data_IF_561008495916
#
_entry.id   IF_561008495916
#
_cell.length_a   1.000
_cell.length_b   1.000
_cell.length_c   1.000
_cell.angle_alpha   90.00
_cell.angle_beta   90.00
_cell.angle_gamma   90.00
#
_symmetry.space_group_name_H-M   'P 1'
#
loop_
_entity.id
_entity.type
_entity.pdbx_description
1 polymer ?
#
# COMPACT_ATOMS: atom_id res chain seq x y z
N UNK A 1 -97.52 -53.44 -36.34
CA UNK A 1 -96.74 -51.97 -35.37
C UNK A 1 -95.94 -52.22 -34.59
N UNK A 2 -94.94 -52.45 -34.53
CA UNK A 2 -93.81 -52.69 -33.01
C UNK A 2 -93.36 -52.15 -32.77
N UNK A 3 -93.49 -51.25 -31.45
CA UNK A 3 -92.68 -50.27 -30.92
C UNK A 3 -90.82 -51.26 -30.10
N UNK A 4 -90.28 -50.04 -30.61
CA UNK A 4 -88.98 -50.14 -29.44
C UNK A 4 -88.76 -49.40 -28.72
N UNK A 5 -89.01 -49.83 -27.39
CA UNK A 5 -88.15 -49.32 -26.28
C UNK A 5 -86.81 -49.31 -26.13
N UNK A 6 -86.13 -48.09 -26.04
CA UNK A 6 -84.28 -47.54 -26.17
C UNK A 6 -84.33 -47.63 -24.19
N UNK A 7 -83.95 -48.07 -23.74
CA UNK A 7 -83.57 -48.09 -22.59
C UNK A 7 -82.36 -47.52 -22.22
N UNK A 8 -82.08 -46.19 -21.90
CA UNK A 8 -81.12 -45.64 -21.62
C UNK A 8 -80.43 -45.86 -20.18
N UNK A 9 -79.19 -46.02 -20.36
CA UNK A 9 -78.16 -46.56 -19.47
C UNK A 9 -77.38 -45.31 -19.13
N UNK A 10 -77.54 -44.40 -18.18
CA UNK A 10 -76.54 -43.31 -17.35
C UNK A 10 -75.19 -43.99 -16.88
N UNK A 11 -73.77 -43.50 -17.20
CA UNK A 11 -72.72 -43.90 -17.11
C UNK A 11 -72.14 -42.89 -16.31
N UNK A 12 -72.38 -42.80 -14.67
CA UNK A 12 -72.17 -41.74 -13.61
C UNK A 12 -70.55 -41.90 -13.61
N UNK A 13 -69.57 -40.86 -14.48
CA UNK A 13 -68.41 -40.93 -14.12
C UNK A 13 -68.43 -40.01 -13.30
N UNK A 14 -67.40 -40.66 -12.10
CA UNK A 14 -66.85 -40.44 -11.26
C UNK A 14 -65.19 -39.55 -11.36
N UNK A 15 -65.14 -38.21 -12.05
CA UNK A 15 -63.80 -37.56 -11.53
C UNK A 15 -63.81 -37.03 -10.64
N UNK A 16 -62.70 -38.19 -9.86
CA UNK A 16 -61.52 -38.10 -9.14
C UNK A 16 -60.71 -36.98 -9.37
N UNK A 17 -60.99 -35.56 -9.11
CA UNK A 17 -59.71 -34.76 -8.63
C UNK A 17 -58.81 -35.14 -7.95
N UNK A 18 -57.67 -35.70 -8.41
CA UNK A 18 -56.35 -36.24 -7.30
C UNK A 18 -55.94 -34.78 -7.46
N UNK A 19 -56.16 -33.73 -6.82
CA UNK A 19 -54.85 -32.72 -6.20
C UNK A 19 -53.64 -33.66 -6.40
N UNK A 20 -53.10 -33.20 -7.13
CA UNK A 20 -51.52 -32.80 -7.05
C UNK A 20 -51.07 -31.62 -5.71
N UNK A 21 -50.93 -32.68 -4.65
CA UNK A 21 -50.09 -31.83 -4.04
C UNK A 21 -48.55 -31.46 -4.12
N UNK A 22 -48.29 -30.59 -5.11
CA UNK A 22 -47.09 -30.31 -5.39
C UNK A 22 -46.41 -29.28 -4.05
N UNK A 23 -45.43 -31.03 -3.61
CA UNK A 23 -44.93 -29.97 -2.42
C UNK A 23 -43.51 -28.77 -2.71
N UNK A 24 -43.93 -27.45 -2.43
CA UNK A 24 -43.27 -26.75 -2.48
C UNK A 24 -41.86 -26.40 -2.15
N UNK A 25 -40.94 -26.60 -3.15
CA UNK A 25 -39.92 -27.13 -2.87
C UNK A 25 -38.76 -26.12 -1.98
N UNK A 26 -38.72 -26.01 -1.15
CA UNK A 26 -37.95 -25.52 0.17
C UNK A 26 -37.12 -24.73 -0.97
N UNK A 27 -36.97 -23.06 -0.74
CA UNK A 27 -35.87 -22.19 -1.56
C UNK A 27 -35.36 -21.21 -0.27
N UNK A 28 -34.30 -20.99 -0.57
CA UNK A 28 -33.32 -20.00 0.06
C UNK A 28 -32.88 -18.74 -0.79
N UNK A 29 -33.32 -17.54 -0.20
CA UNK A 29 -33.05 -16.16 -0.60
C UNK A 29 -32.09 -15.49 0.46
N UNK A 30 -31.23 -14.54 0.15
CA UNK A 30 -30.59 -13.92 0.17
C UNK A 30 -30.23 -12.47 -0.18
N UNK A 31 -29.76 -11.48 0.62
CA UNK A 31 -29.33 -10.07 0.32
C UNK A 31 -28.05 -10.42 -0.70
N UNK A 32 -27.64 -9.49 -1.67
CA UNK A 32 -26.72 -9.44 -2.65
C UNK A 32 -25.73 -9.30 -1.98
N UNK A 33 -25.69 -8.64 -1.13
CA UNK A 33 -24.73 -7.87 -0.32
C UNK A 33 -24.93 -7.58 0.84
N UNK A 34 -23.95 -7.58 2.45
CA UNK A 34 -24.44 -6.66 3.61
C UNK A 34 -23.41 -5.96 3.94
N UNK A 35 -23.35 -4.97 4.59
CA UNK A 35 -22.59 -4.19 4.91
C UNK A 35 -21.89 -5.20 6.29
N UNK A 36 -20.53 -4.68 6.67
CA UNK A 36 -20.00 -5.69 7.79
C UNK A 36 -20.19 -5.06 9.40
N UNK A 37 -20.67 -5.55 10.01
CA UNK A 37 -21.43 -5.38 11.49
C UNK A 37 -23.16 -5.19 11.04
N UNK A 38 -23.67 -5.30 9.70
CA UNK A 38 -25.33 -4.74 9.55
C UNK A 38 -26.20 -6.14 10.10
N UNK A 39 -27.24 -5.94 10.72
CA UNK A 39 -27.76 -6.90 10.46
C UNK A 39 -28.34 -7.96 9.27
N UNK A 40 -28.64 -8.95 8.61
CA UNK A 40 -29.07 -9.47 7.54
C UNK A 40 -30.42 -9.98 7.53
N UNK A 41 -31.25 -10.09 6.67
CA UNK A 41 -32.55 -10.87 6.26
C UNK A 41 -32.21 -12.07 5.51
N UNK A 42 -32.34 -13.29 6.00
CA UNK A 42 -32.89 -14.52 5.26
C UNK A 42 -34.24 -14.66 4.97
N UNK A 43 -34.65 -15.25 3.87
CA UNK A 43 -36.11 -15.47 3.37
C UNK A 43 -36.28 -17.14 3.03
N UNK A 44 -37.13 -17.80 3.94
CA UNK A 44 -37.28 -18.72 3.08
C UNK A 44 -38.75 -19.44 2.47
N UNK A 45 -38.90 -20.28 1.84
CA UNK A 45 -40.20 -20.75 1.48
C UNK A 45 -40.46 -22.11 1.43
N UNK A 46 -41.80 -22.64 1.66
CA UNK A 46 -42.08 -23.60 1.96
C UNK A 46 -42.89 -23.75 3.23
N UNK A 47 -43.11 -24.89 3.50
CA UNK A 47 -43.52 -25.29 5.06
C UNK A 47 -42.77 -26.57 5.74
N UNK A 48 -42.83 -26.41 7.31
CA UNK A 48 -42.44 -26.93 7.86
C UNK A 48 -41.47 -26.64 8.92
N UNK A 49 -40.55 -27.89 9.71
CA UNK A 49 -39.34 -27.51 10.17
C UNK A 49 -38.20 -27.89 9.32
N UNK A 50 -37.02 -27.20 9.43
CA UNK A 50 -35.94 -27.31 8.40
C UNK A 50 -34.58 -27.19 9.53
N UNK A 51 -33.60 -27.42 9.13
CA UNK A 51 -31.96 -27.11 9.59
C UNK A 51 -31.32 -25.82 8.45
N UNK A 52 -30.91 -24.78 9.31
CA UNK A 52 -30.51 -23.85 8.26
C UNK A 52 -28.88 -23.93 9.11
N UNK A 53 -27.76 -23.69 8.33
CA UNK A 53 -26.40 -23.19 8.24
C UNK A 53 -26.03 -22.30 7.40
N UNK A 54 -25.62 -21.38 8.10
CA UNK A 54 -24.67 -20.18 7.53
C UNK A 54 -23.18 -20.92 8.00
N UNK A 55 -22.30 -20.36 6.78
CA UNK A 55 -21.23 -20.78 6.73
C UNK A 55 -20.29 -19.46 6.07
N UNK A 56 -19.00 -18.95 6.53
CA UNK A 56 -18.34 -17.67 6.57
C UNK A 56 -17.28 -17.72 6.99
N UNK A 57 -16.45 -16.38 6.17
CA UNK A 57 -15.60 -15.99 7.18
C UNK A 57 -15.53 -16.10 8.66
N UNK A 58 -15.06 -17.16 9.66
CA UNK A 58 -14.81 -16.93 10.58
C UNK A 58 -16.14 -17.23 11.47
N UNK A 59 -17.44 -17.82 10.72
CA UNK A 59 -18.74 -17.90 11.17
C UNK A 59 -19.12 -19.56 10.66
N UNK A 60 -19.13 -20.43 11.48
CA UNK A 60 -19.69 -22.12 11.63
C UNK A 60 -21.13 -22.21 12.09
N UNK A 61 -22.34 -21.56 11.68
CA UNK A 61 -23.56 -21.61 12.42
C UNK A 61 -24.62 -23.06 12.36
N UNK A 62 -25.32 -23.64 13.31
CA UNK A 62 -26.46 -24.26 12.70
C UNK A 62 -27.36 -24.16 13.81
N UNK A 63 -28.86 -24.04 13.29
CA UNK A 63 -30.24 -24.08 13.63
C UNK A 63 -31.07 -24.14 13.45
N UNK A 64 -32.53 -24.63 13.92
CA UNK A 64 -33.53 -24.48 13.67
C UNK A 64 -34.18 -24.04 13.26
N UNK A 65 -35.27 -23.94 12.07
CA UNK A 65 -35.77 -22.95 11.38
C UNK A 65 -37.71 -23.16 10.98
N UNK A 66 -37.79 -22.60 11.13
CA UNK A 66 -39.55 -23.21 10.21
C UNK A 66 -39.38 -22.31 8.83
N UNK A 67 -39.64 -22.68 7.64
CA UNK A 67 -39.60 -22.67 6.32
C UNK A 67 -41.18 -21.69 6.68
N UNK A 68 -41.10 -20.57 5.32
CA UNK A 68 -41.90 -19.62 5.37
C UNK A 68 -41.71 -18.37 6.28
N UNK A 69 -40.42 -18.05 7.14
CA UNK A 69 -40.33 -17.48 7.82
C UNK A 69 -38.91 -16.95 7.57
N UNK A 70 -38.48 -15.43 8.03
CA UNK A 70 -37.50 -15.13 7.73
C UNK A 70 -35.97 -15.48 8.88
N UNK A 71 -35.53 -15.57 8.47
CA UNK A 71 -33.72 -15.31 9.56
C UNK A 71 -33.64 -14.80 9.31
N UNK A 72 -33.23 -14.16 10.81
CA UNK A 72 -32.61 -12.83 11.33
C UNK A 72 -31.16 -12.97 11.64
N UNK A 73 -30.33 -12.60 10.62
CA UNK A 73 -28.77 -12.81 11.29
C UNK A 73 -28.12 -11.83 11.86
N UNK A 74 -28.09 -11.91 13.10
CA UNK A 74 -27.64 -11.13 14.28
C UNK A 74 -25.82 -10.15 13.62
N UNK A 75 -25.60 -8.83 13.89
CA UNK A 75 -24.55 -8.05 13.26
C UNK A 75 -23.20 -9.07 13.97
N UNK A 76 -23.28 -9.48 14.40
CA UNK A 76 -22.01 -10.25 15.00
C UNK A 76 -21.25 -11.34 14.36
N UNK A 77 -22.14 -12.19 13.65
CA UNK A 77 -22.59 -13.06 12.21
C UNK A 77 -21.66 -12.13 11.30
N UNK A 78 -21.70 -11.26 11.07
CA UNK A 78 -21.70 -10.28 9.70
C UNK A 78 -20.50 -9.86 9.99
N UNK A 79 -19.42 -9.82 10.79
CA UNK A 79 -18.12 -8.87 10.74
C UNK A 79 -17.30 -8.99 9.87
N UNK A 80 -16.95 -10.60 9.68
CA UNK A 80 -15.85 -10.09 8.60
C UNK A 80 -16.34 -10.64 7.17
N UNK A 81 -15.63 -9.33 6.61
CA UNK A 81 -15.90 -9.05 5.01
C UNK A 81 -15.53 -10.57 4.07
N UNK A 82 -16.51 -11.22 3.01
CA UNK A 82 -15.83 -12.17 2.37
C UNK A 82 -17.34 -12.80 1.69
N UNK A 83 -17.17 -14.17 1.05
CA UNK A 83 -18.62 -14.73 1.03
C UNK A 83 -18.88 -15.49 2.10
N UNK A 84 -20.53 -15.79 2.14
CA UNK A 84 -21.04 -16.33 3.27
C UNK A 84 -22.31 -17.14 2.29
N UNK A 85 -22.64 -18.69 2.80
CA UNK A 85 -23.09 -19.57 2.49
C UNK A 85 -24.82 -19.66 3.25
N UNK A 86 -25.51 -19.63 3.11
CA UNK A 86 -26.92 -20.05 3.27
C UNK A 86 -27.62 -21.31 3.25
N UNK A 87 -27.59 -22.06 4.21
CA UNK A 87 -27.74 -23.60 3.67
C UNK A 87 -29.16 -23.65 4.14
N UNK A 88 -29.84 -24.32 3.82
CA UNK A 88 -31.28 -24.89 4.30
C UNK A 88 -31.71 -26.20 3.99
N UNK A 89 -32.14 -26.67 4.93
CA UNK A 89 -31.57 -28.62 5.21
C UNK A 89 -33.30 -28.91 5.48
N UNK A 90 -34.41 -29.46 4.83
CA UNK A 90 -35.46 -30.20 5.24
C UNK A 90 -35.38 -31.96 4.21
N UNK A 91 -36.21 -31.96 3.60
CA UNK A 91 -36.19 -33.02 2.89
C UNK A 91 -34.98 -32.77 1.77
N UNK A 92 -34.64 -32.14 1.32
CA UNK A 92 -33.10 -31.88 0.79
C UNK A 92 -32.90 -30.42 0.57
N UNK A 93 -31.31 -30.44 0.52
CA UNK A 93 -30.79 -28.81 0.94
C UNK A 93 -30.52 -27.97 -0.43
N UNK A 94 -31.21 -26.59 0.30
CA UNK A 94 -30.70 -25.32 -0.68
C UNK A 94 -29.82 -24.72 -0.46
N UNK A 95 -29.20 -23.98 -0.92
CA UNK A 95 -28.02 -22.82 -0.46
C UNK A 95 -28.45 -21.68 -1.56
N UNK A 96 -27.98 -20.72 -1.03
CA UNK A 96 -27.68 -19.29 -1.64
C UNK A 96 -26.10 -18.54 -0.81
N UNK A 97 -25.39 -18.16 -1.75
CA UNK A 97 -24.20 -16.55 -1.64
C UNK A 97 -24.84 -15.57 -1.54
N UNK A 98 -24.22 -14.93 -0.55
CA UNK A 98 -23.76 -13.63 -0.64
C UNK A 98 -22.95 -12.91 0.15
N UNK A 99 -22.62 -11.69 -0.08
CA UNK A 99 -21.48 -11.04 0.20
C UNK A 99 -21.39 -10.07 1.28
N UNK A 100 -20.74 -10.68 2.21
CA UNK A 100 -20.20 -9.05 3.65
C UNK A 100 -19.06 -8.18 2.65
N UNK A 101 -19.32 -6.78 2.56
CA UNK A 101 -18.35 -6.32 2.40
C UNK A 101 -17.96 -5.03 3.42
N UNK A 102 -16.87 -4.72 3.32
CA UNK A 102 -16.34 -3.84 4.60
C UNK A 102 -17.32 -2.43 4.63
N UNK A 103 -17.41 -2.18 5.64
CA UNK A 103 -17.82 -1.15 6.15
C UNK A 103 -17.33 0.72 6.21
N UNK A 104 -17.59 1.16 6.86
CA UNK A 104 -17.14 2.91 7.09
C UNK A 104 -15.88 2.82 7.68
N UNK A 105 -15.12 3.65 6.67
CA UNK A 105 -13.75 3.62 7.08
C UNK A 105 -13.38 3.97 9.12
N UNK A 106 -12.58 3.16 9.38
CA UNK A 106 -12.27 3.68 10.40
C UNK A 106 -11.01 3.49 11.37
N UNK A 107 -9.90 2.76 10.13
CA UNK A 107 -8.71 3.38 10.36
C UNK A 107 -7.67 2.86 9.05
N UNK A 108 -6.43 3.03 8.82
CA UNK A 108 -5.25 3.18 7.33
C UNK A 108 -4.30 2.60 7.80
N UNK A 109 -4.01 2.08 7.36
CA UNK A 109 -2.44 1.10 7.33
C UNK A 109 -1.92 1.70 5.96
N UNK A 110 -0.96 2.63 6.70
CA UNK A 110 -0.16 3.46 5.46
C UNK A 110 1.83 3.13 5.75
N UNK A 111 2.34 2.89 4.62
CA UNK A 111 3.68 2.25 4.61
C UNK A 111 4.12 3.10 3.58
N UNK A 112 5.49 3.70 3.77
CA UNK A 112 5.92 4.82 3.05
C UNK A 112 7.20 4.19 2.84
N UNK A 113 8.43 4.34 1.83
CA UNK A 113 9.24 3.51 1.21
C UNK A 113 10.44 4.48 -0.01
N UNK A 114 11.37 4.55 0.51
CA UNK A 114 12.39 4.12 1.70
C UNK A 114 12.02 5.03 2.49
N UNK A 115 12.71 4.57 4.05
CA UNK A 115 13.10 5.59 5.12
C UNK A 115 14.31 6.23 4.94
N UNK A 116 14.88 6.32 3.81
CA UNK A 116 16.31 7.21 3.64
C UNK A 116 16.39 7.39 2.29
N UNK A 117 16.64 8.57 1.94
CA UNK A 117 16.52 8.67 0.52
C UNK A 117 17.45 10.23 0.53
N UNK A 118 18.23 10.32 -0.94
CA UNK A 118 18.62 11.35 -1.00
C UNK A 118 18.12 12.50 -1.95
N UNK A 119 18.44 13.68 -1.74
CA UNK A 119 17.57 15.10 -2.09
C UNK A 119 17.52 14.84 -3.65
N UNK A 120 16.72 15.19 -4.36
CA UNK A 120 16.47 16.22 -5.70
C UNK A 120 16.53 14.43 -6.46
N UNK A 121 16.08 13.48 -5.74
CA UNK A 121 15.97 12.20 -6.68
C UNK A 121 14.19 11.96 -7.08
N UNK A 122 14.15 12.42 -8.65
CA UNK A 122 13.17 11.72 -9.29
C UNK A 122 12.76 10.03 -8.56
N UNK A 123 11.26 10.39 -8.43
CA UNK A 123 10.57 9.10 -8.22
C UNK A 123 10.88 8.53 -6.82
N UNK A 124 11.95 9.17 -6.09
CA UNK A 124 12.71 7.99 -4.53
C UNK A 124 11.15 7.88 -3.60
N UNK A 125 10.53 8.59 -3.46
CA UNK A 125 9.94 8.27 -2.38
C UNK A 125 8.59 7.42 -2.69
N UNK A 126 7.76 6.78 -2.48
CA UNK A 126 6.33 5.96 -2.47
C UNK A 126 5.55 5.50 -1.62
N UNK A 127 4.35 5.46 -1.50
CA UNK A 127 3.49 5.37 -0.53
C UNK A 127 2.45 4.51 -1.07
N UNK A 128 2.07 3.81 0.54
CA UNK A 128 0.71 2.98 -0.21
C UNK A 128 0.01 3.12 1.34
N UNK A 129 -1.59 3.57 0.80
CA UNK A 129 -2.53 3.35 1.98
C UNK A 129 -3.54 2.12 1.61
N UNK A 130 -4.14 1.68 2.94
CA UNK A 130 -5.31 0.58 2.66
C UNK A 130 -5.95 0.83 3.81
N UNK A 131 -7.02 0.87 3.45
CA UNK A 131 -8.34 1.39 4.35
C UNK A 131 -8.79 0.56 4.88
N UNK A 132 -9.13 0.18 5.97
CA UNK A 132 -10.18 -1.05 6.86
C UNK A 132 -11.40 -0.22 7.87
N UNK A 133 -12.45 -1.20 7.76
CA UNK A 133 -13.41 -0.78 8.87
C UNK A 133 -13.19 -0.78 10.38
N UNK A 134 -14.07 -0.73 11.15
CA UNK A 134 -13.71 -1.47 12.51
C UNK A 134 -13.69 -2.56 13.17
N UNK A 135 -13.59 -3.61 12.32
CA UNK A 135 -13.19 -5.09 12.12
C UNK A 135 -12.42 -5.48 11.34
N UNK A 136 -11.65 -4.20 10.79
CA UNK A 136 -9.90 -4.62 9.87
C UNK A 136 -10.33 -5.48 8.70
N UNK A 137 -11.75 -5.15 8.40
CA UNK A 137 -12.06 -5.96 6.71
C UNK A 137 -11.38 -4.54 5.84
N UNK A 138 -11.06 -5.21 4.89
CA UNK A 138 -11.08 -4.46 3.73
C UNK A 138 -11.46 -3.60 3.41
N UNK A 139 -11.37 -2.26 2.47
CA UNK A 139 -12.74 -1.66 1.99
C UNK A 139 -12.61 -1.67 0.48
N UNK A 140 -13.27 -2.45 -0.47
CA UNK A 140 -12.85 -2.69 -1.59
C UNK A 140 -13.94 -1.72 -2.89
N UNK A 141 -14.71 -0.82 -2.07
CA UNK A 141 -15.17 0.32 -2.52
C UNK A 141 -14.32 1.47 -2.98
N UNK A 142 -14.32 2.08 -4.21
CA UNK A 142 -13.50 3.47 -4.28
C UNK A 142 -13.30 4.56 -3.39
N UNK A 143 -12.23 4.57 -2.33
CA UNK A 143 -12.19 5.83 -1.90
C UNK A 143 -11.13 7.04 -2.12
N UNK A 144 -11.35 8.04 -1.95
CA UNK A 144 -10.50 8.99 -2.56
C UNK A 144 -9.33 9.63 -0.85
N UNK A 145 -8.09 9.09 -1.10
CA UNK A 145 -7.13 9.39 0.11
C UNK A 145 -6.03 10.94 -0.55
N UNK A 146 -5.97 11.17 0.55
CA UNK A 146 -5.47 12.62 0.15
C UNK A 146 -3.77 12.34 0.81
N UNK A 147 -2.20 12.32 -0.27
CA UNK A 147 -1.42 11.99 0.16
C UNK A 147 -0.95 13.33 0.08
N UNK A 148 0.21 13.94 1.52
CA UNK A 148 0.51 15.20 1.69
C UNK A 148 1.93 15.22 1.79
N UNK A 149 2.74 15.64 1.07
CA UNK A 149 4.33 15.73 1.43
C UNK A 149 4.84 17.01 1.88
N UNK A 150 5.36 17.19 3.16
CA UNK A 150 6.18 18.12 3.33
C UNK A 150 7.59 18.14 4.10
N UNK A 151 8.34 19.43 3.66
CA UNK A 151 9.92 19.87 4.12
C UNK A 151 9.98 20.86 4.79
N UNK A 152 10.46 20.98 6.18
CA UNK A 152 10.55 22.13 6.96
C UNK A 152 9.45 22.94 6.74
N UNK A 153 8.31 22.20 6.98
CA UNK A 153 6.71 23.06 6.81
C UNK A 153 6.25 23.64 5.49
N UNK A 154 7.04 23.50 4.63
CA UNK A 154 6.93 23.72 2.94
C UNK A 154 6.35 22.31 2.42
N UNK A 155 4.59 22.57 1.61
CA UNK A 155 4.52 21.49 0.70
C UNK A 155 5.34 21.19 -0.26
N UNK A 156 5.50 20.06 -0.36
CA UNK A 156 6.24 19.89 -1.94
C UNK A 156 4.94 18.82 -2.85
N UNK A 157 4.14 18.12 -2.21
CA UNK A 157 3.19 17.78 -2.83
C UNK A 157 1.90 17.39 -2.32
N UNK A 158 0.67 17.56 -2.87
CA UNK A 158 -0.42 17.61 -2.46
C UNK A 158 -1.14 16.30 -3.32
N UNK A 159 -1.82 15.35 -3.35
CA UNK A 159 -2.23 14.42 -4.57
C UNK A 159 -3.29 13.94 -3.32
N UNK A 160 -4.63 13.30 -4.12
CA UNK A 160 -5.86 12.86 -3.96
C UNK A 160 -5.97 11.21 -4.66
N UNK A 161 -5.95 10.15 -4.62
CA UNK A 161 -5.50 9.43 -5.44
C UNK A 161 -6.73 8.32 -4.83
N UNK A 162 -7.67 7.76 -6.28
CA UNK A 162 -8.81 6.79 -5.60
C UNK A 162 -7.97 5.18 -5.27
N UNK A 163 -8.60 4.48 -4.62
CA UNK A 163 -8.10 3.60 -4.00
C UNK A 163 -8.70 2.36 -5.14
N UNK A 164 -7.98 1.64 -5.81
CA UNK A 164 -8.21 0.12 -6.70
C UNK A 164 -8.16 -0.79 -5.89
N UNK A 165 -8.95 -1.77 -5.78
CA UNK A 165 -8.83 -3.00 -5.15
C UNK A 165 -8.50 -2.76 -3.69
N UNK A 166 -9.13 -1.25 -2.85
CA UNK A 166 -8.72 -1.55 -1.59
C UNK A 166 -7.58 -0.77 -1.07
N UNK A 167 -6.52 -0.14 -2.35
CA UNK A 167 -5.67 0.85 -2.13
C UNK A 167 -4.83 1.60 -2.76
N UNK A 168 -4.60 2.52 -2.43
CA UNK A 168 -3.93 3.99 -2.77
C UNK A 168 -2.45 3.48 -2.86
N UNK A 169 -2.29 4.37 -3.70
CA UNK A 169 -0.34 4.30 -4.17
C UNK A 169 0.12 5.56 -4.28
N UNK A 170 1.19 6.11 -4.04
CA UNK A 170 1.67 7.16 -5.17
C UNK A 170 3.26 6.96 -5.00
N UNK A 171 4.08 7.83 -5.87
CA UNK A 171 5.29 7.88 -5.87
C UNK A 171 5.84 9.37 -6.57
N UNK A 172 6.56 9.55 -6.11
CA UNK A 172 7.28 11.17 -5.60
C UNK A 172 8.60 11.10 -5.92
N UNK A 173 9.10 12.79 -6.14
CA UNK A 173 10.66 13.11 -6.58
C UNK A 173 10.67 12.97 -4.73
N UNK A 174 11.87 13.11 -4.01
CA UNK A 174 12.39 13.89 -3.26
C UNK A 174 12.41 15.20 -3.03
N UNK A 175 12.24 15.79 -1.58
CA UNK A 175 12.87 17.41 -1.95
C UNK A 175 14.27 17.56 -1.98
N UNK A 176 14.75 19.56 -1.70
CA UNK A 176 15.96 19.52 -2.36
C UNK A 176 16.84 19.81 -1.16
N UNK A 177 15.79 20.05 0.27
CA UNK A 177 16.84 19.99 1.44
C UNK A 177 16.68 18.90 2.15
N UNK A 178 17.89 18.30 2.57
CA UNK A 178 18.05 17.55 3.58
C UNK A 178 17.22 17.80 5.05
N UNK A 179 16.99 16.73 5.55
CA UNK A 179 16.02 16.90 7.07
C UNK A 179 14.35 15.71 6.84
N UNK A 180 13.69 15.81 7.66
CA UNK A 180 12.81 15.11 7.79
C UNK A 180 12.00 15.08 6.83
N UNK A 181 11.05 14.45 5.92
CA UNK A 181 10.22 14.87 4.75
C UNK A 181 8.97 14.31 5.48
N UNK A 182 7.98 14.60 5.88
CA UNK A 182 6.48 14.13 6.98
C UNK A 182 5.95 13.98 5.33
N UNK A 183 5.35 12.84 5.44
CA UNK A 183 4.42 11.82 4.64
C UNK A 183 3.06 11.92 4.90
N UNK A 184 2.07 12.65 5.10
CA UNK A 184 0.68 12.07 5.46
C UNK A 184 -0.17 11.29 4.71
N UNK A 185 -1.08 10.27 4.64
CA UNK A 185 -1.91 9.91 4.26
C UNK A 185 -3.74 10.48 4.70
N UNK A 186 -4.44 10.50 4.17
CA UNK A 186 -5.60 10.92 4.99
C UNK A 186 -7.02 10.67 4.27
N UNK A 187 -7.90 9.60 5.02
CA UNK A 187 -9.39 9.45 4.13
C UNK A 187 -10.05 9.84 5.25
N UNK A 188 -11.18 10.65 4.88
CA UNK A 188 -11.89 11.41 5.90
C UNK A 188 -11.80 11.97 7.06
N UNK A 189 -12.20 11.24 8.32
CA UNK A 189 -11.64 11.26 9.64
C UNK A 189 -10.16 10.62 9.81
N UNK A 190 -9.97 9.60 9.50
CA UNK A 190 -8.31 9.00 9.77
C UNK A 190 -7.43 8.95 9.02
N UNK A 191 -6.24 9.47 9.64
CA UNK A 191 -4.89 9.96 8.79
C UNK A 191 -3.89 9.20 9.58
N UNK A 192 -2.40 8.71 9.42
CA UNK A 192 -1.23 8.52 9.24
C UNK A 192 -0.49 8.82 8.85
N UNK A 193 0.65 9.01 9.29
CA UNK A 193 1.91 9.61 9.36
C UNK A 193 3.10 8.62 9.08
N UNK A 194 3.78 9.51 8.31
CA UNK A 194 5.17 8.82 8.18
C UNK A 194 6.70 9.75 8.02
N UNK A 195 7.68 9.38 8.26
CA UNK A 195 8.99 9.87 8.03
C UNK A 195 9.85 9.26 7.51
N UNK A 196 10.37 9.96 6.44
CA UNK A 196 11.28 9.62 5.14
C UNK A 196 12.75 10.57 5.85
N UNK A 197 13.47 10.18 5.75
CA UNK A 197 15.33 11.06 5.81
C UNK A 197 15.82 11.21 4.70
N UNK A 198 15.69 12.97 4.87
CA UNK A 198 16.24 13.05 3.52
C UNK A 198 17.93 13.65 3.80
N UNK A 199 18.91 13.33 3.01
CA UNK A 199 19.72 13.41 2.96
C UNK A 199 20.74 14.36 1.93
N UNK A 200 21.30 15.12 2.18
CA UNK A 200 22.79 15.45 1.00
C UNK A 200 22.84 14.06 -0.55
N UNK A 201 22.40 14.36 -1.41
CA UNK A 201 22.89 13.89 -2.37
C UNK A 201 24.59 13.80 -2.82
N UNK A 202 24.96 13.10 -3.94
CA UNK A 202 26.76 13.06 -4.42
C UNK A 202 26.74 14.67 -3.89
N UNK A 203 28.29 14.67 -4.06
CA UNK A 203 29.16 16.11 -4.30
C UNK A 203 28.66 16.48 -5.33
N UNK A 204 28.76 17.98 -5.44
CA UNK A 204 28.33 18.88 -6.34
C UNK A 204 29.73 20.03 -6.45
N UNK A 205 30.01 20.20 -7.67
CA UNK A 205 31.16 21.24 -7.90
C UNK A 205 32.77 21.03 -7.37
N UNK A 206 32.99 19.63 -7.14
CA UNK A 206 34.37 19.60 -5.92
C UNK A 206 35.42 20.09 -6.61
N UNK A 207 35.47 21.30 -5.23
CA UNK A 207 36.44 22.06 -5.85
C UNK A 207 37.94 21.83 -4.56
N UNK A 208 39.31 21.44 -5.30
CA UNK A 208 40.15 21.39 -4.48
C UNK A 208 41.27 23.20 -4.57
N UNK A 209 41.98 23.02 -3.46
CA UNK A 209 43.68 24.01 -3.49
C UNK A 209 44.93 23.27 -2.59
N UNK A 210 45.75 23.44 -3.25
CA UNK A 210 46.63 22.92 -2.31
C UNK A 210 48.26 23.80 -2.19
N UNK A 211 49.09 23.40 -0.89
CA UNK A 211 49.78 24.50 -0.67
C UNK A 211 50.98 23.60 -0.64
N UNK A 212 52.56 23.70 -0.82
CA UNK A 212 53.54 23.26 -0.52
C UNK A 212 53.77 23.61 0.97
N UNK A 213 54.34 22.23 1.56
CA UNK A 213 54.95 22.08 3.29
C UNK A 213 56.26 21.85 2.97
N UNK A 214 57.07 21.73 4.02
CA UNK A 214 58.31 21.54 4.35
C UNK A 214 58.37 20.16 4.23
N UNK A 215 57.20 19.27 4.27
CA UNK A 215 57.13 18.13 4.40
C UNK A 215 56.19 17.16 3.46
N UNK A 216 56.22 17.96 2.10
CA UNK A 216 55.04 17.72 0.98
C UNK A 216 53.97 18.57 0.62
N UNK A 217 53.08 18.12 0.16
CA UNK A 217 52.09 18.81 -0.33
C UNK A 217 50.61 18.57 0.55
N UNK A 218 49.91 20.04 1.39
CA UNK A 218 48.88 19.82 2.02
C UNK A 218 47.27 20.28 1.02
N UNK A 219 46.59 19.52 0.47
CA UNK A 219 45.48 19.46 0.11
C UNK A 219 44.26 19.49 1.19
N UNK A 220 43.65 20.57 0.35
CA UNK A 220 42.10 20.56 1.20
C UNK A 220 41.24 20.83 -0.26
N UNK A 221 39.86 19.79 0.07
CA UNK A 221 38.58 20.82 -0.44
C UNK A 221 38.28 22.10 -0.22
N UNK A 222 37.23 22.75 -0.84
CA UNK A 222 36.51 23.98 -0.51
C UNK A 222 35.22 23.46 0.48
N UNK A 223 34.13 24.05 0.90
CA UNK A 223 33.31 23.46 1.41
C UNK A 223 32.19 22.36 0.74
N UNK A 224 32.27 21.23 0.87
CA UNK A 224 31.61 20.39 -0.30
C UNK A 224 29.84 20.10 -0.34
N UNK A 225 29.39 20.71 -0.92
CA UNK A 225 28.40 20.50 -1.16
C UNK A 225 27.69 19.62 -2.31
N UNK A 226 26.29 19.24 -2.01
CA UNK A 226 25.80 18.80 -3.22
C UNK A 226 25.04 19.88 -4.14
N UNK A 227 24.35 19.10 -5.27
CA UNK A 227 23.71 19.99 -6.20
C UNK A 227 22.55 21.15 -6.05
N UNK A 228 22.56 20.56 -4.90
CA UNK A 228 20.74 21.52 -4.01
C UNK A 228 21.59 22.48 -2.53
N UNK A 229 22.76 22.55 -2.66
CA UNK A 229 23.36 22.75 -1.82
C UNK A 229 23.20 22.71 -0.43
N UNK A 230 23.42 21.34 -0.23
CA UNK A 230 23.10 20.66 1.38
C UNK A 230 24.59 19.77 1.66
N UNK A 231 24.83 20.43 2.77
CA UNK A 231 26.64 19.86 3.04
C UNK A 231 26.26 18.47 3.26
N UNK A 232 27.36 18.23 2.40
CA UNK A 232 27.56 16.45 2.13
C UNK A 232 28.04 15.87 3.54
N UNK A 233 27.27 14.46 3.94
CA UNK A 233 27.80 14.31 5.43
C UNK A 233 29.14 13.94 5.71
N UNK A 234 29.42 14.54 7.04
CA UNK A 234 30.88 13.98 7.47
C UNK A 234 31.03 12.43 7.49
N UNK A 235 32.45 11.85 6.69
CA UNK A 235 33.01 10.62 6.56
C UNK A 235 32.81 10.16 5.41
N UNK A 236 31.92 11.22 4.61
CA UNK A 236 32.08 10.86 2.84
C UNK A 236 34.07 10.90 2.37
N UNK A 237 34.13 9.93 1.62
CA UNK A 237 35.51 9.62 1.08
C UNK A 237 35.87 10.61 -0.17
N UNK A 238 36.66 11.48 0.27
CA UNK A 238 37.02 12.23 -1.40
C UNK A 238 38.91 11.32 -1.08
N UNK A 239 38.85 11.19 -2.29
CA UNK A 239 40.44 10.43 -2.66
C UNK A 239 41.21 11.61 -3.56
N UNK A 240 42.18 11.94 -3.19
CA UNK A 240 43.16 13.19 -3.85
C UNK A 240 44.33 12.11 -4.42
N UNK A 241 44.56 12.35 -5.97
CA UNK A 241 45.50 11.68 -6.83
C UNK A 241 46.64 12.89 -7.01
N UNK A 242 47.93 12.56 -6.74
CA UNK A 242 49.03 13.14 -6.71
C UNK A 242 49.69 12.33 -8.21
N UNK A 243 49.81 13.19 -9.42
CA UNK A 243 50.17 12.50 -10.42
C UNK A 243 51.88 13.55 -10.56
N UNK A 244 53.09 12.78 -10.59
CA UNK A 244 54.23 13.35 -10.81
C UNK A 244 54.78 12.70 -11.69
N UNK A 245 56.14 13.10 -11.94
CA UNK A 245 57.04 12.25 -13.11
C UNK A 245 57.09 11.32 -12.96
N UNK A 246 57.25 10.73 -11.69
CA UNK A 246 57.46 9.10 -11.67
C UNK A 246 56.44 8.46 -11.13
N UNK A 247 55.28 8.81 -11.23
CA UNK A 247 54.27 7.90 -10.80
C UNK A 247 52.74 8.41 -10.20
N UNK A 248 52.10 7.96 -10.12
CA UNK A 248 50.86 8.18 -9.20
C UNK A 248 50.84 8.18 -7.77
N UNK A 249 50.55 9.04 -7.02
CA UNK A 249 49.67 8.62 -5.98
C UNK A 249 48.29 8.75 -5.08
N UNK A 250 47.44 7.93 -4.56
CA UNK A 250 46.53 8.61 -3.75
C UNK A 250 46.24 8.23 -2.40
N UNK A 251 45.88 9.37 -2.34
CA UNK A 251 45.50 9.49 -0.68
C UNK A 251 43.58 9.88 -0.24
N UNK A 252 43.24 8.94 0.56
CA UNK A 252 42.00 9.13 0.62
C UNK A 252 41.18 9.81 2.00
N UNK A 253 40.82 10.90 1.93
CA UNK A 253 40.31 11.55 3.36
C UNK A 253 39.08 11.63 3.32
N UNK A 254 38.07 11.66 4.68
CA UNK A 254 37.06 11.73 4.96
C UNK A 254 36.97 13.22 5.07
N UNK A 255 35.38 13.34 5.01
CA UNK A 255 34.90 15.13 4.72
C UNK A 255 34.70 15.34 6.64
N UNK A 256 35.63 16.11 7.19
CA UNK A 256 34.67 16.66 8.30
C UNK A 256 34.75 17.90 8.44
N UNK A 257 33.47 18.37 8.91
CA UNK A 257 33.18 19.87 8.87
C UNK A 257 33.44 20.23 7.95
N UNK A 258 32.85 19.52 6.42
CA UNK A 258 32.40 20.02 5.18
C UNK A 258 33.59 19.81 4.21
N UNK A 259 34.76 19.80 5.52
CA UNK A 259 36.02 19.65 4.27
C UNK A 259 37.05 18.55 4.39
N UNK A 260 37.25 17.68 3.48
CA UNK A 260 38.51 16.73 3.18
C UNK A 260 39.84 17.35 3.08
N UNK A 261 40.36 16.95 4.03
CA UNK A 261 42.46 17.36 3.95
C UNK A 261 42.74 15.94 3.82
N UNK A 262 44.16 16.29 3.04
CA UNK A 262 44.59 15.12 2.99
C UNK A 262 46.29 15.69 2.95
N UNK A 263 47.39 15.03 3.03
CA UNK A 263 48.86 15.28 3.29
C UNK A 263 49.77 14.34 2.03
N UNK A 264 50.27 14.87 1.18
CA UNK A 264 51.06 14.01 0.12
C UNK A 264 52.10 13.90 0.45
N UNK A 265 52.99 12.76 0.73
CA UNK A 265 54.60 13.31 1.01
C UNK A 265 55.49 12.85 -0.50
N UNK A 266 56.55 14.20 -0.71
CA UNK A 266 56.55 13.80 -2.00
C UNK A 266 58.13 15.35 -1.97
N UNK A 267 58.92 15.66 -2.60
CA UNK A 267 59.47 16.80 -2.84
C UNK A 267 59.41 17.25 -4.04
N UNK A 268 58.92 16.38 -5.29
CA UNK A 268 58.50 16.73 -6.68
C UNK A 268 57.03 17.64 -7.14
N UNK A 269 57.61 17.90 -8.48
CA UNK A 269 55.97 18.77 -8.42
C UNK A 269 54.79 18.03 -8.89
N UNK A 270 53.52 18.45 -8.70
CA UNK A 270 52.94 16.98 -9.26
C UNK A 270 51.33 18.08 -9.68
N UNK A 271 50.40 17.25 -10.39
CA UNK A 271 49.59 17.34 -10.64
C UNK A 271 48.30 16.44 -9.86
N UNK A 272 47.64 17.44 -8.99
CA UNK A 272 46.46 16.84 -7.90
C UNK A 272 44.99 17.17 -8.17
N UNK A 273 44.60 15.75 -8.50
CA UNK A 273 42.85 15.86 -8.77
C UNK A 273 41.97 15.45 -7.62
N UNK A 274 41.32 15.28 -7.56
CA UNK A 274 40.00 14.95 -6.42
C UNK A 274 38.77 14.36 -7.12
N UNK A 275 39.15 13.22 -6.46
CA UNK A 275 37.13 12.98 -6.93
C UNK A 275 36.87 12.09 -5.72
N UNK A 276 35.08 12.19 -5.88
CA UNK A 276 34.36 11.81 -4.69
C UNK A 276 33.47 10.74 -5.35
N UNK A 277 33.03 9.29 -5.32
CA UNK A 277 32.02 8.91 -6.10
C UNK A 277 32.98 8.91 -7.49
N UNK A 278 31.35 8.78 -8.38
CA UNK A 278 31.37 9.68 -9.52
C UNK A 278 31.70 10.85 -9.66
N UNK A 279 31.73 11.95 -8.76
CA UNK A 279 32.27 13.24 -9.27
C UNK A 279 33.72 13.82 -8.94
N UNK A 280 33.97 14.53 -9.96
CA UNK A 280 35.58 14.97 -10.52
C UNK A 280 35.76 16.15 -9.87
N UNK A 281 36.47 16.61 -9.22
CA UNK A 281 36.91 17.80 -8.87
C UNK A 281 37.57 18.47 -10.05
N UNK A 282 38.34 19.91 -9.08
CA UNK A 282 39.50 20.62 -10.29
C UNK A 282 40.94 20.03 -10.35
N UNK A 283 41.61 20.12 -10.95
CA UNK A 283 42.82 20.24 -10.83
C UNK A 283 44.12 21.35 -10.40
N UNK A 284 44.53 20.67 -9.16
CA UNK A 284 45.89 22.12 -8.97
C UNK A 284 47.24 21.41 -9.25
N UNK A 285 48.05 22.58 -10.14
CA UNK A 285 49.47 22.46 -9.86
C UNK A 285 50.28 22.68 -9.34
N UNK A 286 50.83 22.23 -8.09
CA UNK A 286 52.35 22.38 -7.28
C UNK A 286 53.52 22.21 -7.83
N UNK A 287 54.46 23.62 -7.98
CA UNK A 287 56.02 23.31 -8.30
C UNK A 287 56.71 22.21 -7.72
N UNK A 288 57.67 22.00 -7.95
CA UNK A 288 58.48 21.08 -7.48
C UNK A 288 58.73 22.24 -5.81
N UNK A 289 59.58 21.44 -4.82
CA UNK A 289 60.70 22.60 -3.83
C UNK A 289 61.75 23.26 -4.40
N UNK A 290 62.13 24.56 -4.31
CA UNK A 290 63.28 24.81 -4.92
C UNK A 290 64.26 24.75 -3.78
#
# INVERSE_FOLDING_TARGET
MRSVRLIGISIFLALCFGGVCTAEDASVRVPTSVVAGEPATISTTGSGKATFYLLGPGVSRKSDVSLGQEIHLQPQYTRNAGAYQAIVCADSCQSATFYVTGGKTAGLTFLVHPSRVPVSQSGAVSGVAIPFDQFRNLIFIPLSVSFQLTTGGTSLLTRVVRTQEGIAWFRSASGHSAGALQVLASLDEVSARRVVQQVASDPCNLRIEGERTKTGITVQTEPVHDCSGNPVPDGTIVTFTATEQNGKSTVDAPIKQGIARAQISGPGGAVISAASGVVMGNEVRIGAQP
#
